data_IF_609350703396
#
_entry.id   IF_609350703396
#
_cell.length_a   1.000
_cell.length_b   1.000
_cell.length_c   1.000
_cell.angle_alpha   90.00
_cell.angle_beta   90.00
_cell.angle_gamma   90.00
#
_symmetry.space_group_name_H-M   'P 1'
#
loop_
_entity.id
_entity.type
_entity.pdbx_description
1 polymer ?
#
# COMPACT_ATOMS: atom_id res chain seq x y z
N UNK A 1 -31.17 -1.98 -18.50
CA UNK A 1 -32.08 -1.17 -18.89
C UNK A 1 -31.26 0.33 -18.21
N UNK A 2 -31.47 1.58 -19.53
CA UNK A 2 -30.47 2.21 -19.56
C UNK A 2 -30.92 3.32 -18.46
N UNK A 3 -30.21 3.31 -17.18
CA UNK A 3 -30.07 4.42 -16.37
C UNK A 3 -30.08 5.82 -17.03
N UNK A 4 -31.16 6.40 -17.20
CA UNK A 4 -30.72 8.11 -17.86
C UNK A 4 -30.27 8.78 -17.22
N UNK A 5 -29.28 9.14 -17.49
CA UNK A 5 -28.28 10.56 -16.91
C UNK A 5 -29.28 11.33 -16.54
N UNK A 6 -29.17 12.20 -15.33
CA UNK A 6 -29.73 13.48 -14.53
C UNK A 6 -29.27 14.14 -16.12
N UNK A 7 -30.15 14.72 -16.75
CA UNK A 7 -29.65 15.96 -17.81
C UNK A 7 -29.58 17.40 -17.11
N UNK A 8 -28.11 17.47 -16.98
CA UNK A 8 -27.73 18.84 -16.66
C UNK A 8 -26.20 18.84 -16.75
N UNK A 9 -25.57 19.96 -16.47
CA UNK A 9 -24.49 20.36 -16.41
C UNK A 9 -23.02 19.50 -15.43
N UNK A 10 -22.34 18.83 -15.71
CA UNK A 10 -21.36 18.35 -14.69
C UNK A 10 -20.33 19.05 -14.47
N UNK A 11 -20.21 18.79 -13.06
CA UNK A 11 -19.00 19.34 -12.87
C UNK A 11 -17.66 18.56 -12.50
N UNK A 12 -16.38 18.77 -12.51
CA UNK A 12 -15.14 18.05 -12.10
C UNK A 12 -15.04 18.33 -11.08
N UNK A 13 -15.45 17.55 -9.66
CA UNK A 13 -15.11 17.42 -7.78
C UNK A 13 -13.73 17.19 -7.55
N UNK A 14 -13.19 16.11 -8.10
CA UNK A 14 -12.20 14.92 -7.64
C UNK A 14 -11.49 14.32 -8.56
N UNK A 15 -10.45 13.63 -8.47
CA UNK A 15 -9.88 12.86 -9.16
C UNK A 15 -9.31 11.75 -8.30
N UNK A 16 -9.44 10.56 -9.02
CA UNK A 16 -8.96 8.90 -8.19
C UNK A 16 -7.33 8.37 -8.50
N UNK A 17 -6.75 9.85 -9.51
CA UNK A 17 -5.63 9.44 -10.05
C UNK A 17 -4.42 9.16 -9.34
N UNK A 18 -4.24 8.08 -8.55
CA UNK A 18 -3.27 7.53 -7.58
C UNK A 18 -2.29 6.46 -8.07
N UNK A 19 -0.84 6.55 -8.06
CA UNK A 19 0.11 5.56 -8.69
C UNK A 19 0.51 4.19 -7.23
N UNK A 20 -0.58 4.87 -6.06
CA UNK A 20 -0.25 3.81 -4.76
C UNK A 20 -0.68 2.80 -5.24
N UNK A 21 0.01 1.70 -4.84
CA UNK A 21 -0.37 0.81 -4.68
C UNK A 21 -1.17 0.49 -3.02
N UNK A 22 -2.27 0.05 -2.99
CA UNK A 22 -2.77 -0.49 -1.86
C UNK A 22 -3.25 -1.65 -1.13
N UNK A 23 -3.01 -2.07 0.25
CA UNK A 23 -2.60 -3.44 0.41
C UNK A 23 -3.98 -3.59 1.17
N UNK A 24 -4.15 -5.14 1.41
CA UNK A 24 -5.64 -5.71 2.45
C UNK A 24 -5.46 -5.04 3.40
N UNK A 25 -6.41 -4.21 4.20
CA UNK A 25 -6.64 -3.92 5.07
C UNK A 25 -6.57 -1.84 4.55
N UNK A 26 -6.09 -1.88 4.41
CA UNK A 26 -6.15 -0.44 3.78
C UNK A 26 -7.23 0.11 3.46
N UNK A 27 -8.00 1.56 3.78
CA UNK A 27 -8.99 2.38 3.27
C UNK A 27 -8.82 3.43 2.25
N UNK A 28 -9.93 3.53 1.66
CA UNK A 28 -9.45 5.06 0.27
C UNK A 28 -11.21 5.20 0.81
N UNK A 29 -10.73 6.55 1.92
CA UNK A 29 -11.67 7.45 2.08
C UNK A 29 -12.01 8.14 1.04
N UNK A 30 -13.21 8.49 1.06
CA UNK A 30 -13.89 9.56 -0.35
C UNK A 30 -14.77 10.04 0.42
N UNK A 31 -14.68 11.75 0.58
CA UNK A 31 -15.67 12.69 1.03
C UNK A 31 -15.78 13.78 0.32
N UNK A 32 -16.97 13.89 0.63
CA UNK A 32 -17.60 14.97 -0.66
C UNK A 32 -17.87 15.84 0.36
N UNK A 33 -18.04 17.48 -0.32
CA UNK A 33 -18.07 18.54 0.26
C UNK A 33 -18.98 19.34 -0.63
N UNK A 34 -20.31 20.38 0.00
CA UNK A 34 -21.21 21.43 -0.37
C UNK A 34 -20.37 22.62 0.25
N UNK A 35 -21.25 23.83 -0.25
CA UNK A 35 -20.80 25.38 0.30
C UNK A 35 -21.01 25.30 1.93
N UNK A 36 -21.54 24.23 2.53
CA UNK A 36 -21.79 24.37 3.94
C UNK A 36 -21.06 23.30 5.10
N UNK A 37 -20.09 22.47 4.24
CA UNK A 37 -19.49 21.36 4.65
C UNK A 37 -19.23 20.11 4.29
N UNK A 38 -18.69 18.81 4.97
CA UNK A 38 -18.98 17.84 4.56
C UNK A 38 -20.30 16.98 4.61
N UNK A 39 -20.34 16.04 3.64
CA UNK A 39 -21.98 15.65 3.20
C UNK A 39 -21.26 14.05 3.92
N UNK A 40 -21.22 13.78 5.22
CA UNK A 40 -21.02 12.99 5.88
C UNK A 40 -21.96 11.34 5.21
N UNK A 41 -23.82 11.81 5.25
CA UNK A 41 -24.01 10.76 4.39
C UNK A 41 -23.88 10.56 2.81
N UNK A 42 -23.06 11.36 2.73
CA UNK A 42 -22.94 10.53 1.03
C UNK A 42 -20.81 9.90 0.54
N UNK A 43 -20.48 11.29 2.07
CA UNK A 43 -18.73 10.11 2.07
C UNK A 43 -18.59 8.59 2.48
N UNK A 44 -17.81 8.09 2.45
CA UNK A 44 -17.62 6.30 2.34
C UNK A 44 -15.81 6.02 2.68
N UNK A 45 -15.78 4.79 3.34
CA UNK A 45 -14.85 4.22 3.47
C UNK A 45 -14.72 2.92 2.21
N UNK A 46 -13.54 2.97 1.46
CA UNK A 46 -13.77 1.63 0.54
C UNK A 46 -12.81 0.62 0.99
N UNK A 47 -12.83 -0.46 1.46
CA UNK A 47 -11.75 -1.45 2.29
C UNK A 47 -11.08 -1.99 1.27
N UNK A 48 -10.06 -2.19 0.91
CA UNK A 48 -9.35 -2.91 0.41
C UNK A 48 -9.27 -4.35 1.14
N UNK A 49 -10.17 -5.62 0.48
CA UNK A 49 -9.69 -6.51 1.04
C UNK A 49 -9.31 -7.58 0.46
N UNK A 50 -8.78 -7.69 -0.60
CA UNK A 50 -7.50 -8.66 -1.87
C UNK A 50 -6.49 -7.76 -2.41
N UNK A 51 -5.29 -8.73 -2.82
CA UNK A 51 -4.36 -7.55 -3.45
C UNK A 51 -4.87 -7.14 -4.66
N UNK A 52 -5.75 -8.14 -5.93
CA UNK A 52 -6.11 -7.46 -6.52
C UNK A 52 -6.66 -6.26 -6.74
N UNK A 53 -7.41 -6.11 -5.57
CA UNK A 53 -8.14 -4.71 -5.45
C UNK A 53 -7.25 -3.56 -4.92
N UNK A 54 -6.33 -3.81 -4.56
CA UNK A 54 -5.13 -2.85 -3.86
C UNK A 54 -4.45 -2.16 -5.05
N UNK A 55 -3.98 -3.13 -6.44
CA UNK A 55 -3.47 -2.42 -7.38
C UNK A 55 -3.47 -1.27 -7.72
N UNK A 56 -2.18 -0.25 -8.55
CA UNK A 56 -3.06 0.78 -9.02
C UNK A 56 -3.53 1.36 -10.03
N UNK A 57 -3.76 0.36 -10.99
CA UNK A 57 -5.07 0.26 -12.02
C UNK A 57 -6.50 -0.38 -11.52
N UNK A 58 -6.57 -1.57 -10.42
CA UNK A 58 -7.85 -1.87 -10.01
C UNK A 58 -8.38 -0.69 -9.27
N UNK A 59 -7.91 -0.27 -7.88
CA UNK A 59 -8.66 0.14 -6.98
C UNK A 59 -9.44 1.55 -7.37
N UNK A 60 -8.89 2.47 -8.45
CA UNK A 60 -9.18 3.68 -8.72
C UNK A 60 -10.55 3.64 -9.50
N UNK A 61 -10.77 2.11 -10.43
CA UNK A 61 -12.12 1.60 -11.11
C UNK A 61 -13.23 1.10 -10.32
N UNK A 62 -12.41 0.24 -9.00
CA UNK A 62 -13.47 -0.45 -8.26
C UNK A 62 -14.24 0.94 -7.23
N UNK A 63 -13.39 1.89 -7.16
CA UNK A 63 -14.05 3.29 -6.03
C UNK A 63 -15.03 3.98 -7.33
N UNK A 64 -14.24 4.14 -8.62
CA UNK A 64 -15.37 5.02 -9.47
C UNK A 64 -16.74 4.09 -9.55
N UNK A 65 -16.39 2.72 -9.41
CA UNK A 65 -17.80 1.72 -9.89
C UNK A 65 -18.87 1.78 -8.73
N UNK A 66 -18.31 2.08 -7.33
CA UNK A 66 -18.15 1.85 -6.08
C UNK A 66 -19.25 3.51 -5.99
N UNK A 67 -18.67 4.84 -6.97
CA UNK A 67 -19.37 6.05 -6.68
C UNK A 67 -20.79 6.10 -7.36
N UNK A 68 -20.42 4.90 -8.41
CA UNK A 68 -21.70 5.16 -9.73
C UNK A 68 -22.90 4.55 -9.34
N UNK A 69 -22.55 3.32 -8.29
CA UNK A 69 -23.72 2.97 -7.59
C UNK A 69 -24.41 3.34 -6.75
N UNK A 70 -23.21 4.09 -5.63
CA UNK A 70 -24.11 4.25 -3.90
C UNK A 70 -24.04 5.69 -4.20
N UNK A 71 -23.56 6.74 -4.78
CA UNK A 71 -23.63 8.28 -4.51
C UNK A 71 -24.44 8.67 -5.88
N UNK A 72 -25.90 9.12 -5.22
CA UNK A 72 -26.42 9.83 -6.43
C UNK A 72 -26.18 11.19 -6.80
N UNK A 73 -26.14 11.30 -7.98
CA UNK A 73 -26.04 12.94 -8.48
C UNK A 73 -24.44 12.76 -8.52
N UNK A 74 -23.88 12.20 -8.31
CA UNK A 74 -21.95 12.03 -8.65
C UNK A 74 -21.84 10.74 -9.64
N UNK A 75 -21.33 11.34 -10.16
CA UNK A 75 -20.29 10.00 -11.90
C UNK A 75 -19.11 10.06 -11.28
N UNK A 76 -18.25 8.79 -11.16
CA UNK A 76 -16.88 8.85 -11.58
C UNK A 76 -16.25 7.50 -12.79
N UNK A 77 -15.19 8.76 -13.65
CA UNK A 77 -14.66 7.96 -14.62
C UNK A 77 -14.05 8.96 -15.53
N UNK A 78 -13.79 8.52 -17.08
CA UNK A 78 -12.70 9.00 -17.90
C UNK A 78 -14.21 9.70 -18.48
N UNK A 79 -14.10 10.92 -18.74
CA UNK A 79 -15.29 11.48 -19.98
C UNK A 79 -14.59 11.83 -21.34
N UNK A 80 -15.62 10.94 -21.92
CA UNK A 80 -14.97 10.77 -23.88
C UNK A 80 -16.07 10.78 -24.15
N UNK A 81 -15.73 11.33 -25.81
CA UNK A 81 -16.64 11.14 -26.82
C UNK A 81 -18.01 10.63 -26.89
N UNK A 82 -17.80 9.26 -26.12
CA UNK A 82 -18.87 8.46 -26.33
C UNK A 82 -19.76 8.40 -24.66
N UNK A 83 -19.32 9.71 -23.98
CA UNK A 83 -20.02 9.60 -22.55
C UNK A 83 -18.72 9.37 -21.35
N UNK A 84 -18.99 9.19 -19.78
CA UNK A 84 -18.15 9.08 -19.35
C UNK A 84 -18.11 7.61 -19.08
N UNK A 85 -16.87 6.88 -19.23
CA UNK A 85 -16.57 5.27 -19.01
C UNK A 85 -15.44 5.77 -18.17
N UNK A 86 -15.95 4.12 -17.21
CA UNK A 86 -15.24 4.03 -16.01
C UNK A 86 -14.12 3.62 -16.40
N UNK A 87 -12.51 4.34 -16.41
CA UNK A 87 -11.24 3.41 -17.36
C UNK A 87 -10.65 2.97 -15.58
N UNK A 88 -9.17 2.03 -16.61
CA UNK A 88 -8.23 1.03 -14.77
C UNK A 88 -7.48 2.40 -14.45
N UNK A 89 -7.73 3.62 -14.80
CA UNK A 89 -6.44 4.84 -14.63
C UNK A 89 -6.68 5.78 -15.02
N UNK A 90 -6.89 7.23 -14.91
CA UNK A 90 -7.37 8.65 -14.72
C UNK A 90 -8.22 8.83 -14.91
N UNK A 91 -9.45 8.50 -13.89
CA UNK A 91 -10.52 8.82 -13.57
C UNK A 91 -11.01 9.67 -12.52
N UNK A 92 -11.80 10.43 -12.89
CA UNK A 92 -11.97 12.08 -12.73
C UNK A 92 -14.11 11.96 -11.82
N UNK A 93 -14.19 11.98 -10.83
CA UNK A 93 -14.63 12.53 -9.85
C UNK A 93 -15.60 14.03 -10.43
N UNK A 94 -17.39 13.31 -11.24
CA UNK A 94 -18.08 14.65 -11.04
C UNK A 94 -18.91 14.45 -10.39
N UNK A 95 -19.57 15.68 -10.11
CA UNK A 95 -21.32 15.83 -9.79
C UNK A 95 -21.97 16.95 -10.74
N UNK A 96 -23.22 16.64 -10.67
CA UNK A 96 -24.31 17.74 -10.97
C UNK A 96 -24.53 19.01 -10.42
N UNK A 97 -24.07 19.91 -11.62
CA UNK A 97 -24.20 21.15 -10.73
C UNK A 97 -25.34 21.75 -9.93
N UNK A 98 -26.37 21.27 -10.17
CA UNK A 98 -27.79 21.39 -9.36
C UNK A 98 -27.25 20.62 -7.83
N UNK A 99 -26.75 19.77 -7.94
CA UNK A 99 -26.66 18.60 -6.54
C UNK A 99 -26.14 19.54 -5.71
N UNK A 100 -25.31 20.88 -5.44
CA UNK A 100 -24.25 21.66 -4.46
C UNK A 100 -23.42 21.02 -4.15
N UNK A 101 -23.41 20.00 -4.92
CA UNK A 101 -21.59 19.27 -4.30
C UNK A 101 -20.29 19.72 -5.12
N UNK A 102 -19.90 20.66 -4.60
CA UNK A 102 -18.71 20.93 -5.62
C UNK A 102 -16.85 20.48 -5.32
N UNK A 103 -16.53 19.58 -4.40
CA UNK A 103 -15.45 19.31 -3.77
C UNK A 103 -15.89 17.55 -3.24
N UNK A 104 -15.03 16.32 -3.93
CA UNK A 104 -14.50 15.37 -3.43
C UNK A 104 -13.18 15.47 -2.64
N UNK A 105 -12.89 14.88 -1.70
CA UNK A 105 -11.60 14.54 -1.50
C UNK A 105 -11.43 13.35 -1.27
N UNK A 106 -10.37 12.38 -1.40
CA UNK A 106 -9.87 11.28 -1.54
C UNK A 106 -8.50 11.28 -0.49
N UNK A 107 -8.88 10.85 0.40
CA UNK A 107 -7.80 10.13 1.37
C UNK A 107 -7.58 8.75 1.51
N UNK A 108 -6.25 8.39 1.82
CA UNK A 108 -6.02 6.77 2.41
C UNK A 108 -5.51 6.60 3.61
N UNK A 109 -6.30 5.74 4.29
CA UNK A 109 -6.05 5.90 5.57
C UNK A 109 -5.04 3.92 5.72
N UNK A 110 -3.90 4.23 5.07
CA UNK A 110 -3.15 3.10 4.76
C UNK A 110 -3.28 1.95 6.38
N UNK A 111 -3.99 1.40 6.60
CA UNK A 111 -3.58 0.75 7.54
C UNK A 111 -2.14 -0.79 7.90
N UNK A 112 -1.80 -0.51 6.53
CA UNK A 112 -0.57 -1.35 6.15
C UNK A 112 0.49 -0.48 6.61
N UNK A 113 0.43 0.97 6.53
CA UNK A 113 1.42 2.10 6.97
C UNK A 113 0.62 3.01 8.21
N UNK A 114 0.52 2.33 9.04
CA UNK A 114 0.65 2.33 10.55
C UNK A 114 2.49 1.86 10.82
N UNK A 115 3.43 2.13 10.10
CA UNK A 115 4.88 1.99 10.87
C UNK A 115 5.64 2.78 9.38
N UNK A 116 5.41 3.93 8.99
CA UNK A 116 6.69 4.44 8.60
C UNK A 116 6.74 6.05 9.28
N UNK A 117 6.39 6.56 10.38
CA UNK A 117 7.16 7.87 11.22
C UNK A 117 8.47 6.95 11.63
N UNK A 118 9.62 7.89 10.80
CA UNK A 118 11.56 8.09 11.19
C UNK A 118 11.37 7.92 12.49
N UNK A 119 11.26 6.81 13.49
CA UNK A 119 12.05 6.80 14.55
C UNK A 119 13.14 6.23 14.50
N UNK A 120 14.26 6.98 14.35
CA UNK A 120 15.46 6.33 14.56
C UNK A 120 15.79 5.74 15.84
N UNK A 121 15.49 4.33 16.13
CA UNK A 121 16.28 3.08 16.64
C UNK A 121 15.88 1.73 16.36
N UNK A 122 16.20 0.54 16.04
CA UNK A 122 16.77 -0.08 16.42
C UNK A 122 15.91 -1.54 16.81
N UNK A 123 15.32 -2.60 16.16
CA UNK A 123 15.00 -3.50 16.77
C UNK A 123 15.02 -4.89 15.87
N UNK A 124 14.95 -4.45 14.52
CA UNK A 124 14.50 -5.37 13.35
C UNK A 124 16.17 -6.22 12.74
N UNK A 125 16.77 -5.48 12.66
CA UNK A 125 18.33 -6.19 12.58
C UNK A 125 19.11 -4.99 12.91
N UNK A 126 20.36 -5.50 13.77
CA UNK A 126 21.49 -4.72 13.74
C UNK A 126 22.66 -4.42 12.56
N UNK A 127 23.04 -5.64 11.18
CA UNK A 127 23.39 -5.30 10.48
C UNK A 127 22.92 -6.27 9.18
N UNK A 128 23.31 -5.26 8.15
CA UNK A 128 22.85 -6.29 6.64
C UNK A 128 24.08 -7.15 6.37
N UNK A 129 23.99 -8.26 5.91
CA UNK A 129 24.46 -9.58 5.94
C UNK A 129 25.42 -9.38 4.36
N UNK A 130 26.50 -9.11 4.15
CA UNK A 130 27.78 -9.46 5.18
C UNK A 130 28.55 -8.30 5.66
N UNK A 131 28.36 -7.13 5.82
CA UNK A 131 28.35 -6.30 6.39
C UNK A 131 29.09 -6.19 7.28
N UNK A 132 30.12 -5.46 7.78
CA UNK A 132 30.70 -5.66 9.48
C UNK A 132 30.75 -6.98 10.20
N UNK A 133 30.89 -8.03 9.20
CA UNK A 133 30.64 -9.33 9.62
C UNK A 133 31.66 -10.02 10.91
N UNK A 134 32.71 -8.62 11.39
CA UNK A 134 33.38 -9.28 12.30
C UNK A 134 32.44 -9.00 13.79
N UNK A 135 31.71 -7.89 13.41
CA UNK A 135 31.02 -7.26 14.60
C UNK A 135 29.85 -8.22 15.07
N UNK A 136 29.50 -9.34 14.32
CA UNK A 136 28.42 -10.67 14.37
C UNK A 136 28.94 -10.99 15.63
N UNK A 137 28.28 -11.45 17.00
CA UNK A 137 28.40 -11.81 18.15
C UNK A 137 26.84 -12.72 18.59
N UNK A 138 26.87 -13.42 19.23
CA UNK A 138 25.59 -14.07 19.59
C UNK A 138 24.45 -13.03 19.82
N UNK A 139 23.45 -13.66 19.61
CA UNK A 139 22.06 -12.19 19.44
C UNK A 139 22.00 -11.81 18.07
N UNK A 140 23.10 -11.30 17.46
CA UNK A 140 23.20 -10.20 16.16
C UNK A 140 22.32 -10.77 15.29
N UNK A 141 21.21 -9.63 14.69
CA UNK A 141 20.41 -10.09 13.64
C UNK A 141 20.93 -9.23 12.51
N UNK A 142 20.55 -10.08 11.35
CA UNK A 142 21.09 -9.49 10.35
C UNK A 142 19.83 -9.50 9.22
N UNK A 143 19.93 -8.57 8.40
CA UNK A 143 19.39 -8.50 7.09
C UNK A 143 19.60 -9.87 6.13
N UNK A 144 19.17 -10.16 5.54
CA UNK A 144 20.17 -11.24 4.33
C UNK A 144 19.29 -10.54 2.90
N UNK A 145 19.80 -9.78 2.04
CA UNK A 145 19.32 -8.67 1.04
C UNK A 145 18.52 -10.26 -0.01
N UNK A 146 19.63 -11.21 -0.24
CA UNK A 146 19.09 -11.99 -1.04
C UNK A 146 17.74 -13.12 -0.87
N UNK A 147 17.66 -13.08 0.56
CA UNK A 147 16.17 -13.83 0.92
C UNK A 147 15.35 -13.14 1.28
N UNK A 148 15.31 -11.94 1.74
CA UNK A 148 14.59 -10.65 2.06
C UNK A 148 14.07 -11.21 3.66
N UNK A 149 15.00 -11.34 4.38
CA UNK A 149 14.52 -12.40 5.62
C UNK A 149 15.28 -12.23 6.35
N UNK A 150 15.48 -12.21 7.98
CA UNK A 150 16.05 -11.31 9.24
C UNK A 150 16.53 -12.55 9.49
N UNK A 151 18.08 -12.85 10.09
CA UNK A 151 18.66 -14.18 10.84
C UNK A 151 19.25 -13.77 11.55
N UNK A 152 19.03 -14.08 13.68
CA UNK A 152 19.70 -14.00 14.44
C UNK A 152 20.77 -15.09 14.52
N UNK A 153 22.17 -14.55 15.04
CA UNK A 153 23.23 -15.79 15.33
C UNK A 153 22.92 -15.80 16.11
N UNK A 154 23.05 -17.66 16.41
CA UNK A 154 22.90 -18.00 17.49
C UNK A 154 24.30 -18.31 18.83
N UNK A 155 23.95 -18.38 19.63
CA UNK A 155 24.38 -18.37 20.59
C UNK A 155 25.90 -19.12 20.59
N UNK A 156 26.71 -19.14 21.48
CA UNK A 156 28.26 -19.79 21.79
C UNK A 156 28.23 -21.62 21.71
N UNK A 157 27.93 -22.49 20.85
CA UNK A 157 29.30 -22.13 20.13
C UNK A 157 29.31 -21.57 18.81
N UNK A 158 27.98 -21.81 18.33
CA UNK A 158 27.86 -21.57 17.24
C UNK A 158 28.16 -20.19 16.04
N UNK A 159 27.70 -18.87 17.01
CA UNK A 159 28.54 -17.76 16.80
C UNK A 159 29.82 -17.24 16.32
N UNK A 160 30.57 -18.52 16.49
CA UNK A 160 31.78 -18.55 15.80
C UNK A 160 31.40 -18.57 14.21
N UNK A 161 30.60 -19.15 13.77
CA UNK A 161 30.28 -19.26 11.97
C UNK A 161 29.38 -18.46 11.80
N UNK A 162 29.38 -17.16 12.51
CA UNK A 162 28.21 -16.01 12.21
C UNK A 162 29.25 -14.93 11.80
N UNK A 163 30.63 -15.05 11.74
CA UNK A 163 31.28 -13.99 11.35
C UNK A 163 32.25 -14.78 10.10
N UNK A 164 31.82 -14.25 9.33
CA UNK A 164 32.13 -14.63 7.62
C UNK A 164 34.16 -14.40 7.93
N UNK A 165 34.82 -15.30 8.24
CA UNK A 165 36.11 -15.24 7.28
C UNK A 165 36.76 -16.12 6.21
N UNK A 166 36.73 -15.26 4.94
CA UNK A 166 36.82 -15.92 3.34
C UNK A 166 36.91 -17.31 3.08
N UNK A 167 37.17 -18.32 3.71
CA UNK A 167 36.77 -19.76 2.79
C UNK A 167 35.27 -20.05 3.50
N UNK A 168 35.03 -19.96 4.54
CA UNK A 168 33.59 -20.38 4.97
C UNK A 168 32.35 -19.85 5.29
N UNK A 169 32.30 -18.68 4.09
CA UNK A 169 31.62 -17.87 3.55
C UNK A 169 30.29 -18.30 3.17
N UNK A 170 30.72 -19.20 2.23
CA UNK A 170 28.83 -19.50 1.48
C UNK A 170 28.46 -20.70 2.26
N UNK A 171 29.51 -21.51 3.08
CA UNK A 171 28.28 -22.30 3.56
C UNK A 171 27.69 -22.25 4.64
N UNK A 172 27.50 -21.10 5.81
CA UNK A 172 27.14 -20.42 6.36
C UNK A 172 26.47 -19.05 6.13
N UNK A 173 26.05 -19.19 5.16
CA UNK A 173 25.60 -18.00 4.18
C UNK A 173 24.10 -18.30 4.89
N UNK A 174 23.84 -17.54 5.91
CA UNK A 174 21.73 -17.19 6.57
C UNK A 174 20.63 -17.38 5.27
N UNK A 175 20.48 -18.47 5.31
CA UNK A 175 18.96 -18.59 4.55
C UNK A 175 19.48 -19.33 3.06
N UNK A 176 21.05 -19.81 3.27
CA UNK A 176 21.55 -20.11 2.09
C UNK A 176 22.06 -20.59 1.94
N UNK A 177 23.29 -20.88 2.74
CA UNK A 177 24.47 -21.81 2.89
C UNK A 177 24.26 -23.12 3.12
N UNK A 178 24.37 -24.29 3.17
CA UNK A 178 24.40 -25.78 3.29
C UNK A 178 23.84 -26.17 4.46
N UNK A 179 24.80 -25.12 5.38
CA UNK A 179 24.73 -25.68 6.68
C UNK A 179 24.29 -23.89 7.36
N UNK A 180 23.51 -23.36 6.93
CA UNK A 180 23.21 -21.74 7.66
C UNK A 180 22.71 -22.04 8.58
N UNK A 181 21.81 -23.34 8.69
CA UNK A 181 21.10 -23.36 10.00
C UNK A 181 21.67 -23.52 11.72
N UNK A 182 23.37 -23.94 10.97
CA UNK A 182 24.23 -24.36 12.35
C UNK A 182 24.82 -22.96 12.96
N UNK A 183 24.83 -21.94 12.65
CA UNK A 183 24.99 -20.29 12.73
C UNK A 183 23.90 -19.64 12.91
N UNK A 184 22.58 -19.86 12.58
CA UNK A 184 21.61 -18.76 12.09
C UNK A 184 20.41 -19.64 12.80
N UNK A 185 19.46 -18.36 12.99
CA UNK A 185 18.01 -18.59 12.98
C UNK A 185 17.25 -17.65 12.51
N UNK A 186 16.27 -18.21 11.57
CA UNK A 186 15.20 -17.14 11.29
C UNK A 186 14.58 -16.84 11.77
N UNK A 187 14.41 -15.53 12.07
CA UNK A 187 13.64 -14.53 13.02
C UNK A 187 12.26 -13.91 12.15
#
# INVERSE_FOLDING_TARGET
MHTSLACGKWSTIGCLNHHTQLFIGDVVSVTFYDMQGELVSLSFDYKITSLEQGEPHAWPRLVAEHINVHVPLVSAGKMTEQGLIVAYRNNEIFALQSSGICKAHVDFHCIAKCDERVVNNLDTYDYVYPENCENYNAGTKVLQPKTGHVYQCRPWPFNEFCRASDDKKFMFEPGIGQSWAMAWQQI
#
